data_IF_078037078267
#
_entry.id   IF_078037078267
#
_cell.length_a   1.000
_cell.length_b   1.000
_cell.length_c   1.000
_cell.angle_alpha   90.00
_cell.angle_beta   90.00
_cell.angle_gamma   90.00
#
_symmetry.space_group_name_H-M   'P 1'
#
loop_
_entity.id
_entity.type
_entity.pdbx_description
1 polymer ?
#
# COMPACT_ATOMS: atom_id res chain seq x y z
N UNK A 1 24.63 -20.37 1.08
CA UNK A 1 23.03 -20.78 1.14
C UNK A 1 22.72 -19.42 0.68
N UNK A 2 22.63 -18.72 -0.24
CA UNK A 2 21.62 -17.58 -0.42
C UNK A 2 20.42 -18.21 -0.04
N UNK A 3 19.33 -17.16 1.05
CA UNK A 3 18.35 -17.84 1.45
C UNK A 3 17.28 -16.80 -0.09
N UNK A 4 16.61 -17.57 -1.01
CA UNK A 4 15.51 -16.44 -1.40
C UNK A 4 14.73 -15.52 -0.67
N UNK A 5 14.61 -14.10 -1.12
CA UNK A 5 14.34 -13.40 0.41
C UNK A 5 12.77 -13.35 -0.60
N UNK A 6 11.62 -12.67 0.30
CA UNK A 6 10.51 -12.95 -0.13
C UNK A 6 9.92 -11.40 -0.09
N UNK A 7 9.43 -10.37 -1.43
CA UNK A 7 9.23 -9.16 -1.24
C UNK A 7 7.76 -9.14 -0.55
N UNK A 8 7.87 -8.29 0.33
CA UNK A 8 7.25 -8.66 1.38
C UNK A 8 5.67 -7.38 0.11
N UNK A 9 4.77 -8.96 -0.16
CA UNK A 9 3.15 -7.84 -0.43
C UNK A 9 2.84 -7.05 0.41
N UNK A 10 3.11 -7.04 1.71
CA UNK A 10 2.25 -5.74 2.78
C UNK A 10 3.38 -4.49 2.10
N UNK A 11 4.49 -4.64 1.83
CA UNK A 11 5.05 -3.16 1.44
C UNK A 11 4.09 -2.45 0.85
N UNK A 12 3.49 -3.00 -0.53
CA UNK A 12 2.82 -2.43 -1.27
C UNK A 12 1.16 -1.82 -0.85
N UNK A 13 0.65 -2.93 0.21
CA UNK A 13 -0.20 -2.58 0.75
C UNK A 13 -0.23 -1.63 2.00
N UNK A 14 1.49 -1.29 2.49
CA UNK A 14 1.40 -0.74 3.82
C UNK A 14 1.14 1.34 3.29
N UNK A 15 0.38 1.46 1.80
CA UNK A 15 0.28 2.32 1.63
C UNK A 15 -0.99 3.47 2.43
N UNK A 16 -1.98 2.73 3.10
CA UNK A 16 -2.98 3.08 3.85
C UNK A 16 -2.65 3.37 5.34
N UNK A 17 -2.22 3.15 6.03
CA UNK A 17 -2.60 3.19 7.57
C UNK A 17 -1.91 3.92 8.79
N UNK A 18 -1.11 5.14 8.02
CA UNK A 18 -0.18 5.69 8.74
C UNK A 18 -0.90 6.81 10.10
N UNK A 19 -2.49 6.80 9.91
CA UNK A 19 -3.03 7.79 10.82
C UNK A 19 -3.68 7.55 12.52
N UNK A 20 -3.23 6.09 13.14
CA UNK A 20 -4.27 5.97 13.75
C UNK A 20 -3.82 5.43 15.39
N UNK A 21 -2.54 6.22 15.84
CA UNK A 21 -2.62 5.52 17.69
C UNK A 21 -2.73 6.55 18.35
N UNK A 22 -4.50 6.80 18.44
CA UNK A 22 -4.35 7.22 20.43
C UNK A 22 -5.86 7.02 20.19
N UNK A 23 -6.32 6.28 21.45
CA UNK A 23 -7.82 6.18 22.24
C UNK A 23 -8.72 5.12 21.63
N UNK A 24 -8.70 3.78 22.42
CA UNK A 24 -10.16 3.15 21.96
C UNK A 24 -10.83 3.45 24.16
N UNK A 25 -11.84 4.00 23.37
CA UNK A 25 -12.49 3.97 24.62
C UNK A 25 -14.10 3.87 24.21
N UNK A 26 -14.76 2.92 24.58
CA UNK A 26 -16.76 2.53 24.57
C UNK A 26 -17.08 2.93 23.66
N UNK A 27 -17.56 1.66 22.93
CA UNK A 27 -18.28 1.44 21.71
C UNK A 27 -19.12 0.22 22.01
N UNK A 28 -20.74 0.75 22.48
CA UNK A 28 -21.70 -0.60 22.89
C UNK A 28 -22.01 -1.33 21.29
N UNK A 29 -22.82 -2.78 21.15
CA UNK A 29 -22.64 -3.87 20.50
C UNK A 29 -23.81 -3.73 19.66
N UNK A 30 -23.60 -3.63 18.24
CA UNK A 30 -24.65 -3.50 17.07
C UNK A 30 -25.11 -4.90 17.13
N UNK A 31 -26.48 -5.02 16.64
CA UNK A 31 -26.83 -6.31 16.54
C UNK A 31 -26.77 -7.33 15.74
N UNK A 32 -26.63 -8.57 15.82
CA UNK A 32 -25.90 -9.62 15.26
C UNK A 32 -27.08 -9.65 13.95
N UNK A 33 -26.01 -10.14 13.13
CA UNK A 33 -27.09 -11.22 11.63
C UNK A 33 -25.94 -12.50 11.85
N UNK A 34 -26.17 -13.37 12.47
CA UNK A 34 -25.75 -14.82 12.04
C UNK A 34 -25.36 -15.07 10.80
N UNK A 35 -24.07 -14.44 10.69
CA UNK A 35 -23.06 -15.02 9.23
C UNK A 35 -22.58 -16.31 9.14
N UNK A 36 -22.43 -17.16 8.46
CA UNK A 36 -22.12 -18.67 8.25
C UNK A 36 -20.55 -18.64 8.63
N UNK A 37 -20.36 -19.66 9.49
CA UNK A 37 -18.68 -19.85 9.43
C UNK A 37 -17.94 -19.63 8.40
N UNK A 38 -17.01 -19.17 8.09
CA UNK A 38 -15.98 -18.96 6.94
C UNK A 38 -15.82 -20.06 6.59
N UNK A 39 -15.97 -21.24 5.32
CA UNK A 39 -15.08 -21.97 4.95
C UNK A 39 -13.97 -21.71 4.73
N UNK A 40 -13.05 -22.46 5.49
CA UNK A 40 -11.62 -22.79 5.32
C UNK A 40 -11.27 -23.15 3.67
N UNK A 41 -10.23 -22.14 3.56
CA UNK A 41 -9.58 -22.27 2.32
C UNK A 41 -9.45 -23.41 1.71
N UNK A 42 -9.74 -24.22 0.65
CA UNK A 42 -9.01 -25.42 -0.13
C UNK A 42 -8.25 -25.07 -1.04
N UNK A 43 -7.10 -24.85 -0.69
CA UNK A 43 -6.54 -24.47 -1.21
C UNK A 43 -5.52 -25.55 -2.00
N UNK A 44 -5.02 -25.99 -3.66
CA UNK A 44 -4.14 -26.86 -4.48
C UNK A 44 -3.07 -27.52 -3.47
N UNK A 45 -2.80 -28.72 -3.36
CA UNK A 45 -1.68 -29.20 -2.58
C UNK A 45 -0.17 -28.88 -2.93
N UNK A 46 -0.23 -28.08 -3.57
CA UNK A 46 0.97 -27.69 -4.75
C UNK A 46 2.37 -26.20 -4.38
N UNK A 47 1.31 -26.05 -2.67
CA UNK A 47 2.22 -24.84 -1.92
C UNK A 47 3.66 -24.63 -2.52
N UNK A 48 4.28 -25.34 -2.34
CA UNK A 48 5.34 -25.60 -3.13
C UNK A 48 6.28 -25.43 -4.04
N UNK A 49 5.47 -25.42 -5.22
CA UNK A 49 5.30 -25.09 -6.89
C UNK A 49 5.08 -23.62 -6.91
N UNK A 50 4.31 -23.19 -5.87
CA UNK A 50 3.64 -21.57 -6.29
C UNK A 50 5.16 -20.92 -5.12
N UNK A 51 5.09 -21.37 -4.47
CA UNK A 51 6.26 -20.97 -3.44
C UNK A 51 7.72 -20.87 -3.95
N UNK A 52 8.12 -21.90 -4.66
CA UNK A 52 9.29 -21.51 -5.93
C UNK A 52 9.00 -20.66 -6.56
N UNK A 53 7.75 -20.51 -7.56
CA UNK A 53 7.42 -19.73 -8.55
C UNK A 53 7.69 -18.08 -7.87
N UNK A 54 6.98 -18.15 -6.90
CA UNK A 54 6.89 -16.84 -5.92
C UNK A 54 8.61 -16.25 -6.02
N UNK A 55 9.51 -17.24 -4.99
CA UNK A 55 10.96 -16.79 -4.94
C UNK A 55 11.85 -17.09 -6.36
N UNK A 56 11.60 -17.08 -7.58
CA UNK A 56 12.18 -17.24 -8.77
C UNK A 56 11.59 -15.47 -9.19
N UNK A 57 10.39 -15.07 -9.18
CA UNK A 57 9.99 -13.98 -9.46
C UNK A 57 10.76 -13.18 -8.66
N UNK A 58 10.78 -13.18 -7.32
CA UNK A 58 11.49 -12.34 -6.65
C UNK A 58 12.80 -11.97 -6.64
N UNK A 59 13.68 -13.17 -6.99
CA UNK A 59 15.20 -13.43 -7.28
C UNK A 59 15.49 -12.39 -8.81
N UNK A 60 14.67 -12.44 -9.47
CA UNK A 60 14.58 -12.19 -10.92
C UNK A 60 14.16 -10.25 -11.08
N UNK A 61 13.13 -10.09 -10.23
CA UNK A 61 12.95 -8.37 -9.39
C UNK A 61 13.48 -7.57 -9.18
N UNK A 62 14.32 -8.13 -7.95
CA UNK A 62 15.59 -7.89 -7.36
C UNK A 62 16.29 -7.44 -8.18
N UNK A 63 17.19 -8.51 -8.74
CA UNK A 63 18.49 -8.50 -9.91
C UNK A 63 17.83 -7.31 -10.80
N UNK A 64 16.69 -7.37 -11.34
CA UNK A 64 15.93 -6.20 -12.49
C UNK A 64 16.47 -4.53 -11.56
N UNK A 65 15.68 -4.93 -10.59
CA UNK A 65 15.83 -3.66 -9.90
C UNK A 65 17.63 -2.91 -9.49
N UNK A 66 18.46 -3.88 -9.00
CA UNK A 66 19.69 -3.89 -9.10
C UNK A 66 20.77 -3.27 -10.44
N UNK A 67 20.10 -3.96 -11.48
CA UNK A 67 20.47 -3.63 -12.38
C UNK A 67 20.12 -2.06 -13.56
N UNK A 68 19.27 -1.55 -12.88
CA UNK A 68 18.61 -0.44 -13.40
C UNK A 68 19.11 0.70 -12.27
N UNK A 69 18.71 1.78 -12.88
CA UNK A 69 18.78 3.47 -11.97
C UNK A 69 18.20 4.49 -12.63
N UNK A 70 18.08 5.35 -11.57
CA UNK A 70 17.41 6.15 -11.58
C UNK A 70 17.81 7.47 -12.04
N UNK A 71 16.92 8.83 -11.88
CA UNK A 71 17.79 10.15 -11.84
C UNK A 71 18.29 10.33 -10.64
N UNK A 72 18.63 10.10 -9.87
CA UNK A 72 18.90 10.24 -8.70
C UNK A 72 17.73 11.26 -7.40
N UNK A 73 16.50 11.08 -7.94
CA UNK A 73 15.35 11.94 -6.80
C UNK A 73 14.29 11.05 -7.53
N UNK A 74 13.14 11.02 -6.39
CA UNK A 74 11.97 10.55 -6.55
C UNK A 74 11.09 11.27 -8.37
N UNK A 75 10.72 10.53 -8.67
CA UNK A 75 9.74 10.13 -10.22
C UNK A 75 8.64 11.02 -9.87
N UNK A 76 8.74 12.54 -10.51
CA UNK A 76 7.72 13.11 -10.69
C UNK A 76 7.37 13.33 -12.22
N UNK A 77 6.16 13.09 -12.66
CA UNK A 77 5.38 13.44 -13.88
C UNK A 77 4.79 14.66 -14.03
N UNK A 78 4.60 15.15 -15.10
CA UNK A 78 3.80 16.57 -15.66
C UNK A 78 2.74 15.88 -16.60
N UNK A 79 1.58 16.24 -16.46
CA UNK A 79 0.53 16.63 -17.53
C UNK A 79 -0.15 17.66 -17.54
N UNK A 80 -0.25 18.69 -18.73
CA UNK A 80 -0.77 19.80 -19.00
C UNK A 80 -1.54 20.15 -20.06
N UNK A 81 -2.12 21.41 -20.35
CA UNK A 81 -2.68 21.73 -21.21
C UNK A 81 -2.62 23.26 -21.59
N UNK A 82 -3.55 24.02 -21.67
CA UNK A 82 -3.34 25.58 -21.98
C UNK A 82 -3.19 26.36 -20.43
N UNK A 83 -4.28 25.99 -19.46
CA UNK A 83 -4.09 26.98 -18.60
C UNK A 83 -4.42 25.77 -17.16
N UNK A 84 -3.78 24.86 -17.74
CA UNK A 84 -3.76 23.70 -16.34
C UNK A 84 -2.39 22.72 -16.07
N UNK A 85 -2.07 22.95 -15.02
CA UNK A 85 -0.74 21.77 -15.19
C UNK A 85 -0.63 21.35 -13.43
N UNK A 86 -1.09 19.43 -14.04
CA UNK A 86 -0.94 18.73 -12.57
C UNK A 86 0.71 17.70 -13.03
N UNK A 87 1.25 18.19 -11.26
CA UNK A 87 2.23 17.59 -10.93
C UNK A 87 1.54 16.10 -10.35
N UNK A 88 2.54 15.40 -11.12
CA UNK A 88 1.84 13.47 -10.58
C UNK A 88 2.99 12.76 -9.75
N UNK A 89 3.43 12.72 -8.27
CA UNK A 89 4.46 12.86 -7.31
C UNK A 89 4.15 10.72 -6.53
N UNK A 90 5.13 9.92 -7.25
CA UNK A 90 4.79 8.84 -6.37
C UNK A 90 5.29 9.25 -4.84
N UNK A 91 4.91 8.68 -3.84
CA UNK A 91 4.52 8.99 -2.57
C UNK A 91 5.28 7.26 -1.18
N UNK A 92 5.64 6.90 -0.72
CA UNK A 92 5.72 6.51 0.41
C UNK A 92 5.59 6.86 1.85
N UNK A 93 4.42 5.79 2.53
CA UNK A 93 3.91 6.49 3.39
C UNK A 93 4.96 6.41 4.81
N UNK A 94 5.52 5.20 4.96
CA UNK A 94 6.34 4.67 5.84
C UNK A 94 8.12 5.43 5.49
N UNK A 95 8.67 6.37 6.16
CA UNK A 95 10.27 6.41 5.72
C UNK A 95 10.97 6.22 7.23
N UNK A 96 12.10 5.84 6.58
CA UNK A 96 13.00 6.07 7.94
C UNK A 96 13.64 8.09 7.60
N UNK A 97 13.42 8.93 8.91
CA UNK A 97 13.43 10.02 9.51
C UNK A 97 14.64 11.16 8.52
N UNK A 98 15.65 10.06 8.52
CA UNK A 98 16.73 10.74 7.86
C UNK A 98 16.82 10.62 6.50
N UNK A 99 16.07 10.16 6.11
CA UNK A 99 16.38 10.02 4.51
C UNK A 99 15.33 11.44 4.05
N UNK A 100 16.67 11.68 2.85
CA UNK A 100 16.18 13.20 2.24
C UNK A 100 16.07 13.09 0.87
N UNK A 101 14.80 12.99 0.62
CA UNK A 101 13.66 12.90 -0.44
C UNK A 101 13.59 13.95 -1.60
N UNK A 102 13.53 15.21 -1.03
CA UNK A 102 12.87 16.32 -1.36
C UNK A 102 14.00 17.23 -2.17
N UNK A 103 13.37 17.65 -3.23
CA UNK A 103 14.26 18.50 -4.24
C UNK A 103 13.49 19.83 -4.83
N UNK A 104 14.45 20.55 -5.23
CA UNK A 104 13.70 22.18 -6.03
C UNK A 104 12.90 21.90 -6.75
N UNK A 105 12.56 21.01 -7.29
CA UNK A 105 11.71 20.65 -8.00
C UNK A 105 9.84 19.56 -7.26
N UNK A 106 10.46 19.22 -6.51
CA UNK A 106 9.04 19.13 -5.78
C UNK A 106 8.54 19.78 -5.08
N UNK A 107 9.76 20.41 -4.20
CA UNK A 107 9.49 21.70 -3.33
C UNK A 107 8.62 22.75 -4.35
N UNK A 108 9.16 23.17 -5.73
CA UNK A 108 8.21 24.06 -6.49
C UNK A 108 7.05 23.54 -6.61
N UNK A 109 6.84 22.01 -6.85
CA UNK A 109 5.13 21.84 -7.32
C UNK A 109 4.04 21.93 -5.96
N UNK A 110 4.91 21.59 -4.35
CA UNK A 110 4.51 21.61 -3.68
C UNK A 110 3.48 23.24 -3.53
N UNK A 111 5.00 23.96 -3.48
CA UNK A 111 4.41 25.37 -3.16
C UNK A 111 3.79 26.34 -4.27
N UNK A 112 3.56 25.97 -5.78
CA UNK A 112 2.55 26.20 -7.10
C UNK A 112 1.37 25.37 -6.44
N UNK A 113 0.76 24.47 -6.13
CA UNK A 113 -0.26 24.11 -5.88
C UNK A 113 -1.23 24.68 -5.52
N UNK A 114 -2.18 24.70 -6.23
CA UNK A 114 -3.63 25.34 -5.62
C UNK A 114 -4.50 24.08 -4.87
N UNK A 115 -4.44 23.13 -5.76
CA UNK A 115 -4.97 22.09 -4.53
C UNK A 115 -3.95 20.93 -4.82
N UNK A 116 -3.82 20.14 -3.73
CA UNK A 116 -3.69 18.92 -3.53
C UNK A 116 -4.20 17.38 -3.42
N UNK A 117 -4.06 16.75 -3.85
CA UNK A 117 -4.50 15.50 -4.54
C UNK A 117 -4.16 14.27 -3.59
N UNK A 118 -4.84 13.57 -2.61
CA UNK A 118 -4.11 12.62 -2.46
C UNK A 118 -5.18 11.12 -2.53
N UNK A 119 -4.70 10.08 -2.67
CA UNK A 119 -5.53 8.87 -2.91
C UNK A 119 -6.60 8.85 -1.95
N UNK A 120 -6.60 8.93 0.23
CA UNK A 120 -8.04 9.56 0.61
C UNK A 120 -7.59 10.08 1.72
N UNK A 121 -8.37 10.83 2.29
CA UNK A 121 -8.38 11.35 3.54
C UNK A 121 -8.01 10.45 4.60
N UNK A 122 -6.84 10.56 5.03
CA UNK A 122 -6.15 9.50 6.48
C UNK A 122 -6.25 10.46 7.42
N UNK A 123 -6.05 11.87 7.71
CA UNK A 123 -5.80 12.58 8.95
C UNK A 123 -6.63 13.89 9.66
N UNK A 124 -7.63 13.72 8.45
CA UNK A 124 -8.93 14.75 9.38
C UNK A 124 -9.19 13.62 10.26
N UNK A 125 -9.84 14.74 11.13
CA UNK A 125 -10.64 13.78 12.50
C UNK A 125 -12.23 13.20 12.37
N UNK A 126 -12.39 13.03 10.93
CA UNK A 126 -13.54 12.76 10.32
C UNK A 126 -13.02 11.39 9.77
N UNK A 127 -12.28 11.32 9.24
CA UNK A 127 -11.41 10.14 8.48
C UNK A 127 -10.73 9.07 9.63
N UNK A 128 -10.75 9.61 10.71
CA UNK A 128 -10.55 8.89 12.23
C UNK A 128 -10.98 8.18 12.39
N UNK A 129 -12.48 8.60 12.54
CA UNK A 129 -13.87 8.22 12.91
C UNK A 129 -14.34 6.92 11.91
N UNK A 130 -13.89 7.51 10.92
CA UNK A 130 -14.60 6.23 9.50
C UNK A 130 -13.58 5.07 9.69
N UNK A 131 -12.01 5.10 9.97
CA UNK A 131 -11.15 4.03 9.85
C UNK A 131 -11.38 3.31 10.74
N UNK A 132 -11.66 3.91 12.02
CA UNK A 132 -12.11 3.07 13.53
C UNK A 132 -13.12 2.12 13.12
N UNK A 133 -14.19 2.77 12.57
CA UNK A 133 -15.14 2.22 12.34
C UNK A 133 -15.12 1.18 11.28
N UNK A 134 -14.17 1.35 10.20
CA UNK A 134 -14.16 0.07 9.09
C UNK A 134 -13.49 -0.84 9.51
N UNK A 135 -12.65 -0.99 10.89
CA UNK A 135 -11.67 -1.76 11.53
C UNK A 135 -12.15 -2.77 12.23
N UNK A 136 -13.73 -1.70 13.13
CA UNK A 136 -14.01 -2.77 13.51
C UNK A 136 -15.01 -3.47 13.47
N UNK A 137 -16.13 -2.93 12.44
CA UNK A 137 -17.28 -3.32 11.64
C UNK A 137 -16.59 -4.81 10.17
N UNK A 138 -15.51 -4.44 9.60
CA UNK A 138 -14.76 -5.05 8.30
C UNK A 138 -13.46 -5.53 8.83
N UNK A 139 -12.80 -5.23 10.00
CA UNK A 139 -11.59 -5.81 10.22
C UNK A 139 -11.32 -7.18 11.05
N UNK A 140 -12.53 -7.20 11.71
CA UNK A 140 -13.03 -8.01 13.16
C UNK A 140 -13.99 -8.93 12.63
N UNK A 141 -13.30 -10.16 13.31
CA UNK A 141 -14.71 -11.31 13.21
C UNK A 141 -15.92 -10.82 14.78
N UNK A 142 -16.46 -10.88 14.60
CA UNK A 142 -17.77 -10.69 15.69
C UNK A 142 -18.38 -11.57 16.14
N UNK A 143 -18.36 -12.47 15.20
CA UNK A 143 -19.27 -13.72 15.66
C UNK A 143 -18.33 -14.90 16.86
N UNK A 144 -17.11 -15.14 16.90
CA UNK A 144 -16.37 -15.36 17.81
C UNK A 144 -15.59 -16.63 17.07
N UNK A 145 -15.47 -15.89 15.77
CA UNK A 145 -14.54 -17.07 14.81
C UNK A 145 -13.33 -16.40 14.88
N UNK A 146 -12.30 -17.35 15.49
CA UNK A 146 -10.96 -17.39 15.29
C UNK A 146 -10.15 -17.25 13.74
N UNK A 147 -9.06 -16.37 13.74
CA UNK A 147 -8.30 -16.50 12.74
C UNK A 147 -7.83 -17.68 12.06
N UNK A 148 -7.13 -18.50 13.07
CA UNK A 148 -6.54 -20.03 13.05
C UNK A 148 -7.74 -20.69 12.54
N UNK A 149 -8.81 -20.78 12.33
CA UNK A 149 -9.63 -21.21 11.85
C UNK A 149 -9.52 -21.26 10.34
N UNK A 150 -9.03 -20.63 9.70
CA UNK A 150 -8.98 -20.44 8.38
C UNK A 150 -7.93 -20.85 8.10
N UNK A 151 -6.84 -21.39 8.37
CA UNK A 151 -5.63 -21.69 8.04
C UNK A 151 -5.72 -23.24 8.50
N UNK A 152 -4.35 -23.95 7.65
CA UNK A 152 -4.33 -25.38 7.98
C UNK A 152 -3.09 -25.09 9.31
N UNK A 153 -3.05 -26.12 9.66
CA UNK A 153 -1.93 -26.52 10.80
C UNK A 153 -0.67 -26.49 10.59
N UNK A 154 -0.20 -26.30 9.26
CA UNK A 154 1.20 -25.78 8.74
C UNK A 154 0.96 -24.61 8.89
N UNK A 155 0.38 -23.55 8.23
CA UNK A 155 0.31 -22.53 8.40
C UNK A 155 0.15 -21.48 9.49
N UNK A 156 -0.82 -21.99 10.40
CA UNK A 156 -0.63 -21.99 11.94
C UNK A 156 0.61 -21.54 12.36
N UNK A 157 1.18 -22.85 12.25
CA UNK A 157 2.34 -23.16 13.06
C UNK A 157 3.32 -21.66 12.07
N UNK A 158 3.71 -22.00 10.79
CA UNK A 158 4.39 -20.84 10.57
C UNK A 158 3.78 -19.16 10.96
N UNK A 159 2.89 -19.42 11.02
CA UNK A 159 2.50 -17.51 11.75
C UNK A 159 2.87 -17.17 13.09
N UNK A 160 2.78 -18.51 13.72
CA UNK A 160 3.12 -18.73 15.43
C UNK A 160 4.62 -18.07 15.04
N UNK A 161 5.33 -18.97 14.54
CA UNK A 161 6.77 -18.97 14.30
C UNK A 161 6.99 -17.24 13.80
N UNK A 162 6.64 -16.81 12.46
CA UNK A 162 6.81 -15.14 12.17
C UNK A 162 6.26 -14.24 13.55
N UNK A 163 5.49 -14.70 14.25
CA UNK A 163 5.00 -13.79 15.32
C UNK A 163 5.92 -13.78 16.09
N UNK A 164 7.17 -14.27 16.79
CA UNK A 164 8.18 -14.48 17.56
C UNK A 164 9.31 -13.42 16.86
N UNK A 165 9.19 -13.27 15.85
CA UNK A 165 9.52 -11.73 15.51
C UNK A 165 9.64 -9.97 16.03
N UNK A 166 8.07 -10.14 16.44
CA UNK A 166 6.97 -9.31 16.67
C UNK A 166 6.99 -9.00 18.07
N UNK A 167 7.49 -10.32 18.85
CA UNK A 167 7.24 -10.89 20.38
C UNK A 167 5.69 -10.86 20.28
N UNK A 168 4.72 -11.00 19.59
CA UNK A 168 3.47 -11.12 19.71
C UNK A 168 2.76 -12.49 19.43
N UNK A 169 1.98 -12.91 21.08
CA UNK A 169 1.29 -13.99 20.86
C UNK A 169 0.18 -14.39 19.83
N UNK A 170 0.16 -15.23 19.70
CA UNK A 170 -1.02 -15.49 18.44
C UNK A 170 -2.36 -15.07 18.82
N UNK A 171 -2.53 -14.94 20.49
CA UNK A 171 -3.94 -14.52 20.68
C UNK A 171 -4.52 -12.66 20.14
N UNK A 172 -3.30 -12.25 20.09
CA UNK A 172 -3.76 -11.22 19.75
C UNK A 172 -3.99 -10.88 18.83
N UNK A 173 -4.27 -11.60 17.44
CA UNK A 173 -4.83 -11.14 16.00
C UNK A 173 -5.66 -12.36 16.57
N UNK A 174 -6.06 -13.43 17.13
CA UNK A 174 -7.67 -14.08 16.85
C UNK A 174 -8.39 -13.51 16.14
N UNK A 175 -9.15 -12.33 16.61
CA UNK A 175 -10.13 -11.68 16.38
C UNK A 175 -10.48 -11.17 15.05
N UNK A 176 -8.90 -10.96 14.56
CA UNK A 176 -8.91 -10.40 13.58
C UNK A 176 -8.96 -10.89 12.00
N UNK A 177 -9.22 -10.43 10.86
CA UNK A 177 -9.35 -11.04 9.32
C UNK A 177 -8.49 -10.88 9.03
N UNK A 178 -8.15 -12.03 8.14
CA UNK A 178 -6.62 -11.95 7.81
C UNK A 178 -6.23 -10.98 7.16
N UNK A 179 -6.65 -10.28 6.13
CA UNK A 179 -6.28 -8.70 6.07
C UNK A 179 -6.01 -8.00 6.54
N UNK A 180 -6.42 -7.59 7.88
CA UNK A 180 -6.45 -6.93 9.00
C UNK A 180 -5.29 -7.19 9.71
N UNK A 181 -4.76 -8.38 10.01
CA UNK A 181 -3.78 -8.94 10.49
C UNK A 181 -2.84 -8.71 9.77
N UNK A 182 -2.52 -9.24 8.56
CA UNK A 182 -1.69 -8.46 7.81
C UNK A 182 -1.19 -7.63 7.87
N UNK A 183 -1.60 -6.16 7.38
CA UNK A 183 -1.53 -5.00 7.83
C UNK A 183 -0.99 -4.60 8.65
N UNK A 184 -1.61 -4.71 9.84
CA UNK A 184 -0.80 -4.92 11.32
C UNK A 184 0.34 -5.09 11.84
N UNK A 185 0.40 -6.68 11.15
CA UNK A 185 1.68 -7.34 11.43
C UNK A 185 2.86 -6.19 10.14
N UNK A 186 2.39 -6.04 9.12
CA UNK A 186 3.52 -5.63 8.81
C UNK A 186 3.76 -3.96 8.81
N UNK A 187 2.74 -3.13 9.61
CA UNK A 187 3.31 -1.66 10.16
C UNK A 187 4.09 -2.04 11.27
N UNK A 188 3.91 -2.79 12.07
CA UNK A 188 4.66 -3.52 13.52
C UNK A 188 5.87 -3.92 12.82
N UNK A 189 6.42 -4.54 12.03
CA UNK A 189 7.66 -4.52 11.27
C UNK A 189 8.37 -3.91 10.83
N UNK A 190 7.90 -2.61 10.54
CA UNK A 190 8.51 -1.63 9.53
C UNK A 190 8.64 -0.17 10.50
N UNK A 191 7.78 -0.35 11.70
CA UNK A 191 7.76 0.44 12.80
C UNK A 191 8.80 0.15 13.67
N UNK A 192 8.99 -1.44 13.89
CA UNK A 192 10.03 -1.94 15.10
C UNK A 192 11.18 -1.91 14.10
N UNK A 193 12.14 -1.74 13.19
CA UNK A 193 12.82 -1.47 12.18
C UNK A 193 13.07 -0.08 11.46
N UNK A 194 12.20 0.94 12.55
CA UNK A 194 12.71 2.37 12.16
C UNK A 194 12.12 3.51 11.44
N UNK A 195 11.30 2.37 10.57
CA UNK A 195 10.28 3.30 9.94
C UNK A 195 9.19 4.03 10.28
N UNK A 196 8.93 5.39 10.46
CA UNK A 196 8.29 5.96 11.08
C UNK A 196 7.07 6.92 9.89
N UNK A 197 5.45 6.88 10.11
CA UNK A 197 4.38 7.31 9.14
C UNK A 197 4.46 8.55 9.34
N UNK A 198 5.08 9.38 10.42
CA UNK A 198 5.47 10.83 10.88
C UNK A 198 6.63 11.49 9.90
N UNK A 199 7.25 10.39 9.12
CA UNK A 199 8.10 10.72 7.80
C UNK A 199 7.61 10.69 6.55
N UNK A 200 6.26 9.58 6.32
CA UNK A 200 6.11 9.55 5.35
C UNK A 200 5.96 10.72 4.27
N UNK A 201 5.96 10.62 3.00
CA UNK A 201 6.16 11.58 1.76
C UNK A 201 4.63 12.49 2.11
N UNK A 202 3.34 11.99 2.09
CA UNK A 202 2.11 12.27 2.19
C UNK A 202 2.25 13.58 3.34
N UNK A 203 2.73 13.20 4.19
CA UNK A 203 2.29 13.49 5.88
C UNK A 203 3.70 15.43 5.63
N UNK A 204 4.40 14.64 5.10
CA UNK A 204 5.01 16.30 4.94
C UNK A 204 4.46 17.21 3.72
N UNK A 205 4.62 16.47 2.44
CA UNK A 205 3.26 17.19 1.47
C UNK A 205 2.26 18.12 1.95
N UNK A 206 1.00 17.45 2.97
CA UNK A 206 0.31 17.98 3.76
C UNK A 206 0.66 18.65 4.61
N UNK A 207 1.56 18.81 5.43
CA UNK A 207 1.68 19.98 6.56
C UNK A 207 2.37 21.13 5.64
N UNK A 208 3.37 21.21 4.44
CA UNK A 208 3.72 22.11 3.71
C UNK A 208 1.83 22.88 2.91
N UNK A 209 1.79 21.93 2.36
CA UNK A 209 0.48 22.30 1.49
C UNK A 209 -0.96 23.47 2.71
N UNK A 210 -0.93 22.80 3.74
CA UNK A 210 -1.39 23.70 4.58
C UNK A 210 -1.30 24.71 4.95
N UNK A 211 0.39 24.97 5.17
CA UNK A 211 1.35 26.19 5.53
C UNK A 211 0.83 27.23 4.38
N UNK A 212 1.05 26.61 2.97
CA UNK A 212 0.86 28.06 1.74
C UNK A 212 -0.93 28.03 1.48
N UNK A 213 -1.92 27.55 2.06
CA UNK A 213 -2.91 27.23 1.82
C UNK A 213 -3.52 26.50 1.12
N UNK A 214 -2.82 25.67 0.33
CA UNK A 214 -3.58 24.99 -0.72
C UNK A 214 -4.61 24.61 -0.24
N UNK A 215 -5.62 23.84 -1.40
CA UNK A 215 -7.07 23.52 -0.89
C UNK A 215 -6.49 21.15 -1.08
N UNK A 216 -7.69 20.46 -0.74
CA UNK A 216 -7.44 18.83 -0.87
C UNK A 216 -8.48 18.43 -1.28
N UNK A 217 -7.98 17.70 -1.56
CA UNK A 217 -8.95 16.44 -2.75
C UNK A 217 -8.78 15.19 -2.71
N UNK A 218 -9.74 14.33 -2.98
CA UNK A 218 -8.81 12.78 -2.50
C UNK A 218 -9.62 11.74 -3.80
N UNK A 219 -8.92 11.07 -4.52
CA UNK A 219 -9.19 10.16 -5.38
C UNK A 219 -10.37 9.01 -5.03
N UNK A 220 -10.36 8.81 -3.67
CA UNK A 220 -11.50 7.61 -3.04
C UNK A 220 -12.03 8.06 -2.14
N UNK A 221 -12.69 7.15 -1.23
CA UNK A 221 -12.70 7.24 0.58
C UNK A 221 -12.31 6.31 0.85
N UNK A 222 -12.15 6.06 2.39
CA UNK A 222 -11.36 5.19 3.63
C UNK A 222 -12.25 4.04 3.19
N UNK A 223 -13.34 4.32 3.05
CA UNK A 223 -14.07 2.92 2.51
C UNK A 223 -14.30 2.29 1.07
N UNK A 224 -13.61 2.79 -0.07
CA UNK A 224 -13.37 2.66 -1.04
C UNK A 224 -12.15 1.15 -1.05
N UNK A 225 -11.02 2.72 -0.66
CA UNK A 225 -9.88 2.41 -0.24
C UNK A 225 -9.48 0.45 0.65
N UNK A 226 -10.08 1.08 1.99
CA UNK A 226 -9.92 -0.21 2.44
C UNK A 226 -10.87 -1.54 2.23
N UNK A 227 -12.26 -0.94 1.24
CA UNK A 227 -12.84 -2.43 0.95
C UNK A 227 -12.48 -2.84 0.05
N UNK A 228 -11.47 -2.81 -0.61
CA UNK A 228 -11.18 -3.80 -1.72
C UNK A 228 -9.78 -4.81 -0.92
N UNK A 229 -9.67 -4.93 0.50
CA UNK A 229 -8.95 -5.74 1.36
C UNK A 229 -9.96 -6.13 1.75
N UNK A 230 -10.83 -6.30 2.03
CA UNK A 230 -12.08 -6.46 2.62
C UNK A 230 -13.11 -7.25 1.90
N UNK A 231 -13.10 -6.92 0.29
CA UNK A 231 -13.53 -7.44 -0.46
C UNK A 231 -12.97 -8.80 -0.79
N UNK A 232 -11.65 -8.89 -0.34
CA UNK A 232 -11.01 -10.35 -1.19
C UNK A 232 -11.66 -11.46 -0.28
N UNK A 233 -11.64 -12.39 -1.43
CA UNK A 233 -12.16 -13.88 -0.33
C UNK A 233 -11.09 -14.27 0.41
N UNK A 234 -11.90 -15.56 1.64
CA UNK A 234 -11.09 -16.15 2.77
C UNK A 234 -9.70 -16.50 2.39
N UNK A 235 -9.55 -16.89 0.79
CA UNK A 235 -8.34 -17.77 0.79
C UNK A 235 -7.00 -16.59 0.14
N UNK A 236 -7.66 -15.41 -0.51
CA UNK A 236 -6.97 -13.99 -1.16
C UNK A 236 -6.77 -13.44 0.76
N UNK A 237 -6.83 -13.07 1.14
CA UNK A 237 -6.97 -12.54 2.30
C UNK A 237 -5.59 -13.66 3.10
N UNK A 238 -5.93 -14.70 3.11
CA UNK A 238 -5.28 -15.66 3.91
C UNK A 238 -3.71 -15.37 3.15
N UNK A 239 -3.58 -15.44 2.04
CA UNK A 239 -2.24 -15.83 0.93
C UNK A 239 -1.71 -13.99 1.20
N UNK A 240 -2.44 -13.32 1.23
CA UNK A 240 -1.73 -12.27 2.14
C UNK A 240 -0.90 -11.94 3.07
N UNK A 241 -1.69 -12.41 3.84
CA UNK A 241 -1.54 -12.60 5.72
C UNK A 241 -0.49 -13.75 6.15
N UNK A 242 -0.59 -14.54 4.91
CA UNK A 242 1.54 -16.10 4.94
C UNK A 242 2.07 -15.23 4.37
N UNK A 243 2.10 -14.08 2.98
CA UNK A 243 3.19 -13.68 2.43
C UNK A 243 3.63 -12.68 3.67
N UNK A 244 2.87 -11.73 4.46
CA UNK A 244 3.21 -11.10 5.36
C UNK A 244 3.83 -11.80 6.63
N UNK A 245 3.39 -12.95 6.85
CA UNK A 245 4.34 -13.51 7.73
C UNK A 245 5.36 -13.90 7.27
N UNK A 246 5.96 -14.54 6.12
CA UNK A 246 6.73 -14.76 5.38
C UNK A 246 7.93 -13.58 5.52
N UNK A 247 7.49 -12.47 5.13
CA UNK A 247 7.91 -10.76 5.26
C UNK A 247 8.98 -10.70 6.78
N UNK A 248 8.23 -11.10 7.59
CA UNK A 248 8.35 -10.90 9.36
C UNK A 248 9.85 -11.40 9.20
N UNK A 249 9.83 -12.75 8.84
CA UNK A 249 11.48 -13.54 8.96
C UNK A 249 12.72 -13.21 8.09
N UNK A 250 12.12 -12.13 6.82
CA UNK A 250 13.06 -11.89 6.36
C UNK A 250 14.00 -10.81 6.63
N UNK A 251 13.38 -9.23 7.26
CA UNK A 251 13.62 -7.99 7.62
C UNK A 251 13.02 -7.50 6.55
N UNK A 252 13.49 -6.46 6.82
CA UNK A 252 13.37 -5.45 5.82
C UNK A 252 14.37 -4.63 4.84
N UNK A 253 15.14 -5.53 3.98
CA UNK A 253 16.40 -5.53 3.43
C UNK A 253 15.41 -5.13 1.96
N UNK A 254 14.06 -5.84 1.88
CA UNK A 254 13.37 -5.80 0.12
C UNK A 254 12.87 -4.19 0.30
N UNK A 255 12.26 -3.97 1.23
CA UNK A 255 11.59 -2.48 2.05
C UNK A 255 12.69 -1.74 1.85
N UNK A 256 13.58 -1.96 2.01
CA UNK A 256 15.11 -0.69 2.04
C UNK A 256 15.64 -0.38 0.29
N UNK A 257 15.93 -1.68 -0.31
CA UNK A 257 15.64 -1.61 -1.80
C UNK A 257 14.31 -0.87 -2.45
N UNK A 258 12.89 -1.01 -1.95
CA UNK A 258 12.05 -0.46 -2.38
C UNK A 258 11.81 1.35 -2.39
N UNK A 259 12.43 1.62 -1.03
CA UNK A 259 12.60 3.03 -0.80
C UNK A 259 13.47 3.62 -1.84
N UNK A 260 15.15 2.75 -1.73
CA UNK A 260 16.08 3.08 -2.30
C UNK A 260 15.80 3.24 -3.78
N UNK A 261 15.12 2.55 -4.63
CA UNK A 261 14.64 2.35 -6.01
C UNK A 261 13.16 3.91 -6.03
N UNK A 262 12.53 3.98 -4.89
CA UNK A 262 11.95 4.83 -4.94
C UNK A 262 12.49 6.62 -4.96
N UNK A 263 13.61 6.45 -4.03
CA UNK A 263 14.46 7.99 -3.50
C UNK A 263 15.43 8.32 -5.11
N UNK A 264 16.07 6.74 -5.97
CA UNK A 264 16.79 7.12 -6.92
C UNK A 264 15.65 7.51 -8.42
N UNK A 265 14.09 7.48 -8.05
CA UNK A 265 13.50 7.85 -9.25
C UNK A 265 13.89 6.77 -9.97
N UNK A 266 13.83 5.02 -9.88
CA UNK A 266 14.09 4.20 -11.17
C UNK A 266 12.69 3.56 -10.79
N UNK A 267 12.22 4.32 -11.96
CA UNK A 267 10.65 4.10 -12.48
C UNK A 267 10.89 1.94 -12.48
N UNK A 268 11.79 1.99 -13.46
CA UNK A 268 12.10 0.56 -14.05
C UNK A 268 12.20 -0.79 -12.57
N UNK A 269 13.29 -0.33 -11.77
CA UNK A 269 13.27 -1.22 -10.72
C UNK A 269 12.30 -1.25 -9.31
N UNK A 270 11.38 0.12 -9.60
CA UNK A 270 10.30 0.15 -8.66
C UNK A 270 9.38 -0.77 -9.32
N UNK A 271 8.78 -0.62 -10.70
CA UNK A 271 8.23 -1.50 -11.77
C UNK A 271 8.26 -3.18 -11.31
N UNK A 272 9.80 -3.10 -11.43
CA UNK A 272 10.08 -4.27 -11.34
C UNK A 272 9.49 -5.31 -9.96
N UNK A 273 9.78 -4.98 -9.22
CA UNK A 273 9.50 -4.84 -7.49
C UNK A 273 8.01 -5.38 -7.25
N UNK A 274 7.04 -4.43 -7.81
CA UNK A 274 5.99 -3.76 -7.60
C UNK A 274 4.65 -4.18 -8.56
N UNK A 275 5.03 -4.25 -9.45
CA UNK A 275 4.03 -4.41 -10.69
C UNK A 275 3.55 -5.69 -11.48
N UNK A 276 3.59 -6.28 -10.75
CA UNK A 276 2.89 -7.93 -11.11
C UNK A 276 2.19 -8.75 -9.64
N UNK A 277 1.11 -9.62 -10.30
CA UNK A 277 0.43 -10.68 -8.75
C UNK A 277 1.36 -11.23 -8.13
N UNK A 278 2.31 -11.36 -8.33
CA UNK A 278 3.07 -12.12 -7.69
C UNK A 278 3.87 -11.29 -6.38
N UNK A 279 3.85 -9.60 -6.69
CA UNK A 279 4.13 -9.15 -5.65
C UNK A 279 3.37 -9.17 -4.60
N UNK A 280 1.94 -9.20 -5.19
CA UNK A 280 0.81 -9.11 -3.71
C UNK A 280 0.12 -10.92 -3.76
N UNK A 281 0.88 -11.82 -4.29
CA UNK A 281 0.64 -12.77 -3.48
C UNK A 281 -0.69 -13.49 -4.59
N UNK A 282 -1.49 -12.67 -5.02
CA UNK A 282 -2.68 -13.15 -5.90
C UNK A 282 -2.94 -12.31 -7.05
N UNK A 283 -3.24 -12.65 -8.22
CA UNK A 283 -4.07 -11.81 -8.97
C UNK A 283 -5.31 -11.05 -8.82
N UNK A 284 -5.94 -11.45 -7.73
CA UNK A 284 -6.86 -10.87 -7.17
C UNK A 284 -6.76 -9.65 -5.79
N UNK A 285 -5.65 -9.73 -5.56
CA UNK A 285 -5.11 -8.68 -4.39
C UNK A 285 -4.12 -7.38 -5.20
N UNK A 286 -3.52 -8.10 -6.29
CA UNK A 286 -2.58 -7.28 -7.41
C UNK A 286 -4.33 -6.15 -8.29
N UNK A 287 -4.88 -6.59 -8.33
CA UNK A 287 -5.98 -6.46 -9.38
C UNK A 287 -6.79 -5.63 -8.15
N UNK A 288 -7.10 -5.50 -6.71
CA UNK A 288 -7.68 -4.91 -6.18
C UNK A 288 -7.00 -3.46 -5.19
N UNK A 289 -5.74 -3.80 -5.67
CA UNK A 289 -5.10 -2.96 -4.76
C UNK A 289 -4.18 -1.87 -5.12
N UNK A 290 -4.16 -2.45 -6.45
CA UNK A 290 -3.52 -1.55 -7.83
C UNK A 290 -4.61 -1.43 -9.04
N UNK A 291 -5.03 -2.19 -10.05
CA UNK A 291 -5.22 -2.32 -11.40
C UNK A 291 -6.59 -1.48 -11.36
N UNK A 292 -7.37 -2.24 -10.43
CA UNK A 292 -9.13 -1.15 -10.31
C UNK A 292 -8.80 -0.07 -9.61
N UNK A 293 -8.22 0.59 -8.76
CA UNK A 293 -7.65 1.53 -7.77
C UNK A 293 -7.14 2.45 -9.05
N UNK A 294 -6.27 2.25 -10.24
CA UNK A 294 -5.58 2.95 -10.92
C UNK A 294 -6.40 3.17 -12.13
N UNK A 295 -7.65 2.23 -12.56
CA UNK A 295 -8.65 2.18 -13.48
C UNK A 295 -9.31 2.95 -13.19
N UNK A 296 -9.80 3.51 -11.93
CA UNK A 296 -10.98 4.33 -11.44
C UNK A 296 -10.34 5.73 -10.90
N UNK A 297 -9.12 5.82 -10.94
CA UNK A 297 -9.10 7.22 -11.11
C UNK A 297 -8.14 7.93 -12.12
N UNK A 298 -7.81 6.91 -13.18
CA UNK A 298 -7.07 7.46 -14.42
C UNK A 298 -8.56 8.82 -15.06
N UNK A 299 -9.91 8.61 -15.14
CA UNK A 299 -10.43 9.27 -15.42
C UNK A 299 -10.68 10.59 -14.81
N UNK A 300 -10.89 10.54 -13.64
CA UNK A 300 -10.94 11.41 -12.36
C UNK A 300 -9.49 12.56 -12.46
N UNK A 301 -8.21 12.13 -12.65
CA UNK A 301 -7.14 13.15 -12.77
C UNK A 301 -6.93 13.38 -14.41
N UNK A 302 -7.56 12.77 -15.04
CA UNK A 302 -7.81 13.31 -16.67
C UNK A 302 -8.99 14.45 -16.79
N UNK A 303 -9.89 14.05 -15.84
CA UNK A 303 -10.95 15.25 -15.66
C UNK A 303 -10.70 16.70 -15.22
N UNK A 304 -9.49 16.22 -14.91
CA UNK A 304 -9.12 18.15 -13.79
C UNK A 304 -8.37 18.43 -14.43
N UNK A 305 -7.86 18.11 -15.93
CA UNK A 305 -7.60 19.40 -16.81
C UNK A 305 -8.78 19.85 -17.39
N UNK A 306 -10.14 19.83 -17.38
CA UNK A 306 -10.92 20.67 -17.58
C UNK A 306 -11.12 21.93 -16.50
N UNK A 307 -10.48 22.13 -15.54
CA UNK A 307 -10.20 23.08 -14.86
C UNK A 307 -9.34 23.72 -14.61
N UNK A 308 -8.98 25.12 -14.53
CA UNK A 308 -7.66 25.56 -14.68
C UNK A 308 -6.96 25.59 -13.09
N UNK A 309 -5.84 25.83 -13.43
CA UNK A 309 -4.99 25.99 -12.27
C UNK A 309 -3.98 24.92 -11.86
N UNK A 310 -3.42 25.03 -10.86
CA UNK A 310 -1.92 23.81 -10.53
C UNK A 310 -2.28 22.64 -9.46
N UNK A 311 -2.20 21.29 -9.92
CA UNK A 311 -2.68 20.27 -8.73
C UNK A 311 -1.08 19.75 -8.70
N UNK A 312 -1.15 18.93 -7.83
CA UNK A 312 -0.06 18.12 -7.00
C UNK A 312 -1.17 16.75 -6.50
N UNK A 313 -0.89 16.18 -7.61
CA UNK A 313 -1.08 14.86 -7.15
C UNK A 313 -0.21 13.54 -6.57
N UNK A 314 -0.49 13.46 -5.36
CA UNK A 314 0.38 12.73 -4.70
C UNK A 314 -0.24 10.95 -4.27
N UNK A 315 0.01 10.11 -4.80
CA UNK A 315 -0.05 8.94 -4.44
C UNK A 315 0.91 7.79 -4.51
N UNK A 316 0.26 6.41 -3.68
CA UNK A 316 1.16 5.03 -4.04
C UNK A 316 2.35 5.18 -4.88
N UNK A 317 3.99 5.36 -5.22
CA UNK A 317 4.58 4.78 -5.92
C UNK A 317 4.23 3.76 -6.93
N UNK A 318 3.72 2.73 -6.20
CA UNK A 318 3.18 1.50 -7.23
C UNK A 318 2.15 1.59 -8.01
N UNK A 319 0.93 3.02 -7.46
CA UNK A 319 0.43 3.15 -8.70
C UNK A 319 0.76 4.05 -10.00
N UNK A 320 2.29 4.46 -9.99
CA UNK A 320 2.88 5.35 -10.92
C UNK A 320 3.65 4.38 -12.12
N UNK A 321 3.95 2.87 -11.71
CA UNK A 321 5.08 2.53 -12.01
C UNK A 321 4.17 0.62 -12.60
N UNK A 322 4.82 0.35 -14.24
CA UNK A 322 4.58 -0.96 -14.71
C UNK A 322 3.27 -0.06 -15.80
N UNK A 323 2.83 -1.53 -16.10
CA UNK A 323 1.88 -1.59 -17.50
C UNK A 323 0.54 -0.95 -16.97
N UNK A 324 0.10 -1.76 -15.94
CA UNK A 324 -1.21 -1.19 -15.26
C UNK A 324 -1.22 0.37 -14.30
N UNK A 325 -0.41 1.16 -14.89
CA UNK A 325 -0.05 2.33 -13.92
C UNK A 325 -1.23 3.57 -14.19
N UNK A 326 -1.62 4.10 -13.49
CA UNK A 326 -2.06 5.66 -13.96
C UNK A 326 -1.04 6.52 -14.93
N UNK A 327 -0.02 5.96 -14.99
CA UNK A 327 0.67 7.34 -16.20
C UNK A 327 0.68 6.62 -17.22
N UNK A 328 0.54 4.82 -17.51
CA UNK A 328 0.40 4.30 -18.56
C UNK A 328 -1.00 4.33 -19.25
N UNK A 329 -1.99 4.58 -18.39
CA UNK A 329 -3.38 4.21 -18.71
C UNK A 329 -4.06 5.82 -19.46
N UNK A 330 -3.39 6.59 -18.90
CA UNK A 330 -2.96 8.42 -19.06
C UNK A 330 -2.90 8.20 -20.39
N UNK A 331 -1.56 7.98 -20.78
CA UNK A 331 -0.70 7.52 -22.14
C UNK A 331 -1.63 6.99 -23.04
N UNK A 332 -2.05 5.58 -22.77
CA UNK A 332 -2.79 5.17 -23.17
C UNK A 332 -4.70 5.59 -24.21
N UNK A 333 -4.60 6.56 -23.11
CA UNK A 333 -5.86 7.42 -23.52
C UNK A 333 -5.40 8.99 -24.31
N UNK A 334 -4.50 8.86 -24.20
CA UNK A 334 -3.75 10.33 -25.65
C UNK A 334 -2.94 11.47 -24.71
N UNK A 335 -3.14 11.35 -23.15
CA UNK A 335 -2.46 12.31 -22.88
C UNK A 335 -1.15 12.12 -23.12
N UNK A 336 -0.13 13.65 -22.86
CA UNK A 336 1.15 13.57 -23.32
C UNK A 336 1.34 13.59 -21.95
N UNK A 337 2.26 13.00 -21.11
CA UNK A 337 2.43 12.48 -19.81
C UNK A 337 3.88 13.19 -19.61
N UNK A 338 4.62 13.65 -19.62
CA UNK A 338 5.73 14.17 -19.30
C UNK A 338 6.77 13.63 -17.93
N UNK A 339 7.76 12.96 -17.81
CA UNK A 339 8.70 12.46 -16.70
C UNK A 339 9.53 11.18 -17.41
N UNK A 340 10.14 10.79 -15.77
CA UNK A 340 10.89 9.84 -16.29
C UNK A 340 11.30 8.53 -17.38
#
# INVERSE_FOLDING_TARGET
MRFSRLIPAAAAALLVLAGCQKQAEDAAPAAEVAEAAPAACNRPADSAAAMAAMAQYEAEAIAAAEASRGAGQPAMWTLKDEDTKLYILGTVHLLRPDLDWRTAEIDQAIRSADTVVFEADTTSEQAGRELMKFFTSQGMFTDGTQLTSLLTPEETDQLKLALTELSLPIEAIQPMRPWYAALNLSIMQMTGEGFDPAAGVEMKIEADAKANGAAFEYLETVDQQLGEFAALDNCAQVDFLMMSAEALKQGTDVLDLLVSEWADGDVVGLGALMSSPEAFGSEAAYAALLTNRNARWTPLIAGMLDEPGTRLIAVGAGHLVGQDSVIAMLQAEGHEVTGP
#
